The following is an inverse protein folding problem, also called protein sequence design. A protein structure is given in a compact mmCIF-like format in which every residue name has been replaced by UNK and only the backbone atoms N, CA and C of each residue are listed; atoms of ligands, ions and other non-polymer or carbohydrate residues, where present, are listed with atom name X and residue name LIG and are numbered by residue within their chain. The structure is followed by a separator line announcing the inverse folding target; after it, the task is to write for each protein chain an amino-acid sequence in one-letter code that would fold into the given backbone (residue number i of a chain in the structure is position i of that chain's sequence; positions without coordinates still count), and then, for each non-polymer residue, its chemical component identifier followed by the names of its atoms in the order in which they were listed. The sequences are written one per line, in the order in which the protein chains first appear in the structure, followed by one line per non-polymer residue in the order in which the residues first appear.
data_IF_686068623712
#
_entry.id   IF_686068623712
#
_cell.length_a   1.000
_cell.length_b   1.000
_cell.length_c   1.000
_cell.angle_alpha   90.00
_cell.angle_beta   90.00
_cell.angle_gamma   90.00
#
_symmetry.space_group_name_H-M   'P 1'
#
loop_
_entity.id
_entity.type
_entity.pdbx_description
1 polymer ?
#
# COMPACT_ATOMS: atom_id res chain seq x y z
N UNK A 1 -7.48 6.03 8.26
CA UNK A 1 -7.41 4.81 9.70
C UNK A 1 -8.93 5.03 9.73
N UNK A 2 -9.75 5.58 10.58
CA UNK A 2 -10.83 5.54 10.68
C UNK A 2 -12.12 5.09 9.94
N UNK A 3 -12.28 5.27 8.44
CA UNK A 3 -12.60 5.58 7.23
C UNK A 3 -13.27 4.11 6.80
N UNK A 4 -12.62 3.36 7.51
CA UNK A 4 -12.95 1.61 7.32
C UNK A 4 -13.36 1.34 8.71
N UNK A 5 -12.90 2.07 9.97
CA UNK A 5 -14.09 1.83 11.08
C UNK A 5 -15.47 1.83 10.61
N UNK A 6 -16.03 2.96 9.98
CA UNK A 6 -17.27 3.45 9.98
C UNK A 6 -18.01 3.33 9.93
N UNK A 7 -17.80 1.92 8.39
CA UNK A 7 -18.91 0.95 8.13
C UNK A 7 -19.04 -0.12 8.95
N UNK A 8 -18.44 -0.42 9.62
CA UNK A 8 -18.40 -1.51 10.45
C UNK A 8 -19.21 -0.86 11.87
N UNK A 9 -18.60 0.24 12.13
CA UNK A 9 -19.65 0.59 12.88
C UNK A 9 -21.17 1.24 12.79
N UNK A 10 -21.14 1.74 11.77
CA UNK A 10 -23.01 1.61 10.82
C UNK A 10 -23.66 0.57 10.96
N UNK A 11 -23.02 -0.84 10.58
CA UNK A 11 -23.51 -2.01 10.41
C UNK A 11 -23.65 -2.28 11.96
N UNK A 12 -22.89 -2.52 12.37
CA UNK A 12 -23.04 -2.43 14.67
C UNK A 12 -24.34 -1.62 15.18
N UNK A 13 -24.45 -0.53 14.03
CA UNK A 13 -25.30 0.72 15.21
C UNK A 13 -26.55 -0.02 14.88
N UNK A 14 -27.12 -1.01 14.04
CA UNK A 14 -27.76 -1.43 13.28
C UNK A 14 -28.56 -2.10 13.99
N UNK A 15 -27.85 -2.99 14.24
CA UNK A 15 -28.20 -4.87 14.70
C UNK A 15 -28.06 -4.85 16.55
N UNK A 16 -26.71 -4.03 17.01
CA UNK A 16 -25.95 -4.42 18.13
C UNK A 16 -26.63 -3.37 19.63
N UNK A 17 -27.02 -3.53 20.51
CA UNK A 17 -27.31 -2.95 21.77
C UNK A 17 -26.22 -1.79 21.82
N UNK A 18 -26.32 -0.57 22.67
CA UNK A 18 -25.41 0.44 22.70
C UNK A 18 -24.26 -0.06 23.65
N UNK A 19 -24.38 -0.58 24.30
CA UNK A 19 -23.39 -1.46 25.18
C UNK A 19 -22.14 -2.28 24.29
N UNK A 20 -23.27 -2.90 23.75
CA UNK A 20 -21.88 -3.91 22.47
C UNK A 20 -21.51 -2.85 21.77
N UNK A 21 -22.44 -1.95 21.07
CA UNK A 21 -21.77 -0.80 19.70
C UNK A 21 -20.26 -0.38 20.75
N UNK A 22 -20.57 0.40 22.05
CA UNK A 22 -19.39 1.01 22.79
C UNK A 22 -18.49 -0.26 23.49
N UNK A 23 -18.60 -1.80 23.59
CA UNK A 23 -17.60 -2.71 23.18
C UNK A 23 -16.93 -2.20 22.13
N UNK A 24 -17.23 -2.28 20.84
CA UNK A 24 -16.97 -2.77 19.29
C UNK A 24 -16.07 -1.32 19.50
N UNK A 25 -16.51 -0.56 19.36
CA UNK A 25 -16.03 0.95 19.13
C UNK A 25 -14.36 1.19 20.28
N UNK A 26 -14.27 0.85 21.57
CA UNK A 26 -13.42 0.27 22.35
C UNK A 26 -12.04 -0.71 21.97
N UNK A 27 -12.78 -1.74 21.46
CA UNK A 27 -11.74 -2.90 20.64
C UNK A 27 -11.32 -2.08 19.28
N UNK A 28 -11.61 -1.33 18.29
CA UNK A 28 -11.35 -0.88 17.29
C UNK A 28 -10.57 0.61 17.91
N UNK A 29 -10.69 1.16 18.65
CA UNK A 29 -9.73 2.13 19.15
C UNK A 29 -8.38 1.84 19.85
N UNK A 30 -8.92 0.56 20.19
CA UNK A 30 -7.68 0.37 21.58
C UNK A 30 -6.15 0.06 20.66
N UNK A 31 -6.20 -0.72 19.70
CA UNK A 31 -4.99 -0.96 19.03
C UNK A 31 -4.47 0.66 18.19
N UNK A 32 -5.35 1.81 17.87
CA UNK A 32 -5.23 3.01 17.23
C UNK A 32 -4.12 3.91 17.97
N UNK A 33 -4.88 3.59 20.08
CA UNK A 33 -4.14 4.33 21.12
C UNK A 33 -2.58 3.76 21.26
N UNK A 34 -2.61 2.35 21.60
CA UNK A 34 -1.46 1.56 21.30
C UNK A 34 -0.53 1.91 20.43
N UNK A 35 -0.77 2.28 18.83
CA UNK A 35 -0.23 2.96 18.19
C UNK A 35 0.55 3.88 18.13
N UNK A 36 -0.45 4.99 18.74
CA UNK A 36 0.31 6.29 19.13
C UNK A 36 1.59 6.62 20.20
N UNK A 37 1.01 5.69 21.35
CA UNK A 37 2.00 5.04 22.45
C UNK A 37 3.45 4.59 21.92
N UNK A 38 3.16 3.54 20.64
CA UNK A 38 4.62 2.82 19.78
C UNK A 38 5.22 4.01 19.21
N UNK A 39 4.71 5.10 18.84
CA UNK A 39 5.20 5.76 17.94
C UNK A 39 5.84 6.46 18.54
N UNK A 40 5.53 6.84 19.38
CA UNK A 40 6.58 7.95 20.67
C UNK A 40 7.53 7.08 21.45
N UNK A 41 7.21 6.18 22.11
CA UNK A 41 8.11 5.59 22.91
C UNK A 41 9.29 4.79 21.80
N UNK A 42 9.17 4.77 20.63
CA UNK A 42 9.74 3.47 20.44
C UNK A 42 10.24 4.40 18.01
N UNK A 43 10.08 5.73 17.66
CA UNK A 43 10.15 5.72 17.01
C UNK A 43 11.51 5.36 16.30
N UNK A 44 11.50 4.90 14.76
CA UNK A 44 12.41 3.98 14.44
C UNK A 44 13.48 5.53 14.14
N UNK A 45 13.21 6.18 13.84
CA UNK A 45 14.13 7.63 13.68
C UNK A 45 13.70 9.10 14.37
N UNK A 46 14.68 9.45 15.06
CA UNK A 46 15.07 10.45 15.71
C UNK A 46 14.14 11.64 15.26
N UNK A 47 13.79 12.61 15.88
CA UNK A 47 13.10 13.83 15.11
C UNK A 47 13.95 14.55 14.26
N UNK A 48 15.13 14.87 14.49
CA UNK A 48 16.67 15.45 14.15
C UNK A 48 16.75 14.94 12.69
N UNK A 49 16.48 13.24 12.44
CA UNK A 49 16.93 12.31 11.42
C UNK A 49 16.50 12.17 10.20
N UNK A 50 14.98 13.04 11.01
CA UNK A 50 13.85 12.87 9.73
C UNK A 50 14.28 13.71 8.31
N UNK A 51 14.97 15.15 8.43
CA UNK A 51 16.06 15.96 7.45
C UNK A 51 16.76 15.30 6.97
N UNK A 52 17.83 14.36 8.24
CA UNK A 52 19.13 13.74 7.75
C UNK A 52 18.96 12.74 8.01
N UNK A 53 18.92 11.99 6.75
CA UNK A 53 19.45 10.58 7.14
C UNK A 53 21.03 10.08 7.09
N UNK A 54 20.75 9.01 8.17
CA UNK A 54 21.83 8.42 8.77
C UNK A 54 22.57 6.99 7.44
N UNK A 55 22.87 7.32 6.47
CA UNK A 55 23.05 6.72 5.72
C UNK A 55 24.34 5.14 5.34
N UNK A 56 25.13 5.92 6.94
CA UNK A 56 26.07 4.45 7.14
C UNK A 56 25.44 3.36 7.90
N UNK A 57 24.62 3.44 8.10
CA UNK A 57 23.69 2.04 9.10
C UNK A 57 23.08 1.17 7.80
N UNK A 58 23.34 2.29 6.67
CA UNK A 58 22.26 1.06 5.47
C UNK A 58 23.08 0.32 4.85
N UNK A 59 22.65 -0.18 3.76
CA UNK A 59 23.09 -1.03 2.75
C UNK A 59 24.19 0.20 1.94
N UNK A 60 23.64 1.31 1.93
CA UNK A 60 23.78 2.33 1.09
C UNK A 60 25.41 2.97 1.12
N UNK A 61 25.78 2.31 2.26
CA UNK A 61 27.14 3.02 2.74
C UNK A 61 28.13 2.08 2.19
N UNK A 62 28.41 0.90 2.39
CA UNK A 62 29.30 -0.17 2.03
C UNK A 62 28.83 -1.15 0.80
N UNK A 63 27.91 -0.82 0.14
CA UNK A 63 27.57 -1.31 -0.97
C UNK A 63 28.68 -2.09 -1.93
N UNK A 64 29.76 -1.28 -1.99
CA UNK A 64 30.88 -1.32 -2.78
C UNK A 64 31.25 -2.75 -2.40
N UNK A 65 31.29 -3.20 -1.42
CA UNK A 65 32.11 -4.41 -0.74
C UNK A 65 31.08 -5.51 -0.76
N UNK A 66 29.38 -5.04 -0.96
CA UNK A 66 28.66 -6.40 -1.09
C UNK A 66 28.44 -6.81 -2.42
N UNK A 67 28.64 -8.00 -3.18
CA UNK A 67 27.61 -8.14 -4.56
C UNK A 67 26.41 -7.79 -4.74
N UNK A 68 25.88 -7.26 -6.07
CA UNK A 68 24.65 -7.16 -6.14
C UNK A 68 23.66 -7.71 -5.64
N UNK A 69 23.11 -7.74 -4.94
CA UNK A 69 21.78 -8.35 -3.93
C UNK A 69 20.38 -7.59 -4.62
N UNK A 70 20.17 -8.62 -6.03
CA UNK A 70 19.03 -8.17 -6.55
C UNK A 70 17.89 -8.29 -5.83
N UNK A 71 18.02 -8.70 -4.49
CA UNK A 71 17.50 -9.04 -3.60
C UNK A 71 16.72 -7.45 -2.93
N UNK A 72 17.97 -6.90 -2.60
CA UNK A 72 18.01 -5.64 -1.96
C UNK A 72 17.30 -4.30 -3.04
N UNK A 73 17.64 -4.20 -4.73
CA UNK A 73 16.74 -3.98 -5.64
C UNK A 73 15.33 -4.04 -5.19
N UNK A 74 14.91 -5.61 -5.24
CA UNK A 74 13.60 -5.90 -4.97
C UNK A 74 12.93 -5.02 -3.90
N UNK A 75 13.90 -5.48 -3.14
CA UNK A 75 13.41 -5.12 -1.55
C UNK A 75 12.91 -3.02 -1.49
N UNK A 76 13.77 -2.16 -2.53
CA UNK A 76 13.87 -0.68 -2.46
C UNK A 76 12.47 -0.74 -3.59
N UNK A 77 12.67 -1.12 -4.38
CA UNK A 77 11.15 -1.42 -5.62
C UNK A 77 9.78 -1.85 -4.37
N UNK A 78 9.94 -2.50 -3.86
CA UNK A 78 8.67 -3.20 -3.06
C UNK A 78 8.23 -1.82 -1.88
N UNK A 79 9.07 -0.93 -1.34
CA UNK A 79 9.03 -0.33 -0.64
C UNK A 79 8.43 1.08 -1.39
N UNK A 80 8.92 1.35 -2.73
CA UNK A 80 8.73 2.63 -3.27
C UNK A 80 6.96 2.64 -4.08
N UNK A 81 6.91 1.31 -4.47
CA UNK A 81 6.05 0.53 -4.65
C UNK A 81 4.58 0.64 -3.69
N UNK A 82 4.87 0.70 -2.27
CA UNK A 82 3.96 0.38 -1.13
C UNK A 82 3.83 1.40 0.05
N UNK A 83 4.69 2.40 -1.25
CA UNK A 83 4.85 4.37 -0.28
C UNK A 83 5.06 3.53 1.37
N UNK A 84 6.35 2.96 1.60
CA UNK A 84 7.05 2.91 2.73
C UNK A 84 6.54 1.81 3.76
N UNK A 85 5.31 1.13 3.38
CA UNK A 85 4.30 -0.14 3.61
C UNK A 85 4.82 -1.30 3.72
N UNK A 86 6.28 -1.52 4.62
CA UNK A 86 6.91 -2.52 4.46
C UNK A 86 6.72 -3.43 5.90
N UNK A 87 6.53 -4.69 5.97
CA UNK A 87 6.65 -5.45 6.90
C UNK A 87 8.06 -6.64 6.95
N UNK A 88 8.92 -6.40 7.41
CA UNK A 88 10.40 -6.72 7.67
C UNK A 88 10.37 -8.39 8.93
N UNK A 89 10.81 -9.30 8.18
CA UNK A 89 11.08 -10.62 8.86
C UNK A 89 12.50 -10.97 8.49
N UNK A 90 13.43 -11.45 9.37
CA UNK A 90 14.39 -11.58 9.50
C UNK A 90 14.61 -12.28 10.96
N UNK A 91 15.77 -13.17 11.11
CA UNK A 91 16.33 -13.62 12.19
C UNK A 91 17.44 -12.68 12.87
N UNK A 92 18.20 -12.37 12.53
CA UNK A 92 19.78 -11.18 12.78
C UNK A 92 18.69 -9.68 13.21
N UNK A 93 18.47 -9.18 13.78
CA UNK A 93 18.02 -7.96 14.02
C UNK A 93 18.98 -6.95 13.57
N UNK A 94 20.36 -7.10 13.61
CA UNK A 94 21.11 -5.94 12.86
C UNK A 94 21.02 -5.66 11.38
N UNK A 95 21.00 -6.86 10.62
CA UNK A 95 20.72 -7.18 8.90
C UNK A 95 19.20 -6.57 8.65
N UNK A 96 18.58 -6.81 10.14
CA UNK A 96 17.12 -5.73 9.98
C UNK A 96 16.79 -5.03 9.76
N UNK A 97 17.74 -4.33 10.85
CA UNK A 97 17.59 -2.86 11.09
C UNK A 97 18.91 -2.43 10.01
N UNK A 98 19.40 -3.12 9.36
CA UNK A 98 20.08 -2.05 8.22
C UNK A 98 19.23 -2.19 7.17
N UNK A 99 18.45 -3.47 6.44
CA UNK A 99 17.87 -2.94 5.46
C UNK A 99 16.70 -1.85 5.88
N UNK A 100 16.24 -1.78 7.24
CA UNK A 100 15.10 -0.98 7.46
C UNK A 100 15.89 0.49 7.00
N UNK A 101 17.03 0.81 7.79
CA UNK A 101 17.92 1.69 7.72
C UNK A 101 17.72 2.22 6.02
N UNK A 102 17.86 1.19 5.31
CA UNK A 102 17.98 1.48 3.76
C UNK A 102 16.61 1.82 2.80
N UNK A 103 15.45 1.27 3.38
CA UNK A 103 14.53 1.11 3.08
C UNK A 103 13.84 3.17 3.33
N UNK A 104 14.21 3.44 4.19
CA UNK A 104 13.81 4.36 5.01
C UNK A 104 14.23 5.69 4.27
N UNK A 105 15.10 5.74 3.28
CA UNK A 105 15.91 6.76 2.82
C UNK A 105 15.26 6.82 1.24
N UNK A 106 14.15 5.70 1.26
CA UNK A 106 13.28 5.89 -0.29
C UNK A 106 11.72 6.13 -0.12
N UNK A 107 11.98 6.62 1.78
CA UNK A 107 10.61 6.89 2.32
C UNK A 107 10.77 8.73 1.78
N UNK A 108 9.19 9.40 1.73
CA UNK A 108 8.81 10.71 1.67
C UNK A 108 9.01 10.97 3.60
N UNK A 109 9.52 12.17 3.71
CA UNK A 109 9.90 12.76 4.92
C UNK A 109 8.47 12.71 5.92
N UNK A 110 7.55 12.91 5.55
CA UNK A 110 6.27 12.93 6.29
C UNK A 110 5.83 11.28 6.74
N UNK A 111 6.33 10.14 5.59
CA UNK A 111 6.10 9.10 5.85
C UNK A 111 7.33 8.46 6.65
N UNK A 112 8.13 8.79 7.07
CA UNK A 112 8.94 8.21 8.36
C UNK A 112 8.83 8.44 9.44
N UNK A 113 7.60 8.67 9.74
CA UNK A 113 7.23 9.44 10.93
C UNK A 113 6.22 7.86 11.54
N UNK A 114 5.98 7.53 10.64
CA UNK A 114 5.03 5.73 10.92
C UNK A 114 5.95 4.61 10.65
N UNK A 115 6.78 4.18 10.82
CA UNK A 115 8.49 3.53 11.40
C UNK A 115 8.87 3.34 12.61
N UNK A 116 8.64 2.15 13.52
CA UNK A 116 8.92 1.38 14.72
C UNK A 116 10.31 1.15 14.60
N UNK A 117 11.07 1.20 15.32
CA UNK A 117 11.59 -0.08 15.88
C UNK A 117 11.58 -1.13 15.49
N UNK A 118 12.86 -1.82 15.11
CA UNK A 118 13.25 -3.64 15.31
C UNK A 118 11.53 -4.21 16.03
N UNK A 119 10.72 -5.08 15.91
CA UNK A 119 10.25 -6.13 17.10
C UNK A 119 9.77 -5.24 18.17
N UNK A 120 9.33 -4.12 17.82
CA UNK A 120 8.37 -3.28 19.32
C UNK A 120 6.72 -3.75 19.15
N UNK A 121 6.37 -3.89 18.39
CA UNK A 121 5.03 -4.46 17.93
C UNK A 121 4.69 -5.31 17.04
N UNK A 122 3.78 -6.24 17.23
CA UNK A 122 2.49 -7.13 16.43
C UNK A 122 2.42 -6.20 15.16
N UNK A 123 2.23 -7.02 14.00
CA UNK A 123 1.94 -6.44 12.86
C UNK A 123 0.89 -5.36 12.88
N UNK A 124 0.82 -4.24 12.17
CA UNK A 124 0.17 -2.90 11.84
C UNK A 124 -0.04 -2.49 10.88
N UNK A 125 -1.35 -2.45 10.40
CA UNK A 125 -1.78 -1.90 8.75
C UNK A 125 -1.17 -0.71 8.55
N UNK A 126 -1.28 -0.02 9.53
CA UNK A 126 -1.15 1.69 9.84
C UNK A 126 0.28 2.61 9.88
N UNK A 127 1.00 1.23 10.10
CA UNK A 127 2.75 2.05 9.90
C UNK A 127 2.94 1.56 8.20
N UNK A 128 4.22 2.12 8.41
CA UNK A 128 4.56 2.34 6.86
C UNK A 128 5.98 1.12 7.27
N UNK A 129 6.98 1.73 7.74
CA UNK A 129 7.96 0.72 8.13
C UNK A 129 8.21 -0.32 9.01
N UNK A 130 7.78 -1.60 8.94
CA UNK A 130 8.14 -2.02 10.69
C UNK A 130 8.92 -3.49 10.12
N UNK A 131 9.27 -3.99 11.52
CA UNK A 131 9.77 -5.50 11.34
C UNK A 131 9.28 -6.33 12.31
N UNK A 132 8.43 -7.63 12.09
CA UNK A 132 8.14 -8.75 12.72
C UNK A 132 8.76 -9.54 12.79
N UNK A 133 7.95 -10.44 13.89
CA UNK A 133 8.85 -11.39 14.19
C UNK A 133 7.91 -12.34 13.38
N UNK A 134 8.73 -13.75 12.65
CA UNK A 134 7.88 -14.46 11.84
C UNK A 134 6.44 -15.16 12.78
N UNK A 135 6.93 -15.68 14.16
CA UNK A 135 4.87 -15.98 14.51
C UNK A 135 4.25 -14.77 14.21
N UNK A 136 4.24 -13.83 13.70
CA UNK A 136 3.27 -12.84 13.55
C UNK A 136 2.88 -12.97 11.98
N UNK A 137 3.47 -13.76 11.00
CA UNK A 137 2.83 -13.55 9.87
C UNK A 137 1.74 -14.12 9.69
N UNK A 138 1.14 -14.76 10.30
CA UNK A 138 -0.54 -15.09 10.79
C UNK A 138 -0.87 -13.65 10.36
N UNK A 139 -0.87 -13.00 11.72
CA UNK A 139 -1.34 -11.62 11.95
C UNK A 139 -1.55 -10.71 10.48
N UNK A 140 -0.08 -10.68 10.31
CA UNK A 140 0.14 -10.07 8.62
C UNK A 140 -0.53 -10.25 7.68
N UNK A 141 -0.75 -11.54 6.78
CA UNK A 141 -1.78 -12.02 6.34
C UNK A 141 -3.00 -11.71 6.63
N UNK A 142 -3.58 -12.13 7.58
CA UNK A 142 -4.90 -11.69 8.48
C UNK A 142 -5.73 -10.07 7.95
N UNK A 143 -4.31 -8.94 8.10
CA UNK A 143 -5.04 -7.57 8.24
C UNK A 143 -4.19 -6.66 7.49
N UNK A 144 -3.86 -7.44 6.15
CA UNK A 144 -2.60 -6.82 5.33
C UNK A 144 -3.36 -6.02 4.24
N UNK A 145 -4.66 -6.57 4.13
CA UNK A 145 -5.70 -6.34 2.74
C UNK A 145 -6.45 -5.21 3.74
N UNK A 146 -5.98 -4.43 5.03
CA UNK A 146 -7.14 -3.52 5.35
C UNK A 146 -6.06 -2.12 5.89
N UNK A 147 -4.65 -2.40 4.82
CA UNK A 147 -4.07 -1.41 4.91
C UNK A 147 -4.72 -0.45 3.58
N UNK A 148 -4.46 0.86 4.07
CA UNK A 148 -5.04 1.90 2.90
C UNK A 148 -4.44 1.61 1.37
N UNK A 149 -2.91 1.34 1.14
CA UNK A 149 -2.31 1.18 0.18
C UNK A 149 -1.90 -0.04 0.36
N UNK A 150 -1.29 -0.86 -0.93
CA UNK A 150 -0.46 -1.88 -1.19
C UNK A 150 0.38 -2.31 -0.02
N UNK A 151 1.01 -3.38 0.28
CA UNK A 151 1.69 -3.68 1.39
C UNK A 151 2.90 -4.84 1.26
N UNK A 152 3.98 -5.33 1.80
CA UNK A 152 5.26 -5.93 0.99
C UNK A 152 5.61 -7.08 2.36
N UNK A 153 5.73 -7.79 2.12
CA UNK A 153 6.46 -9.11 3.19
C UNK A 153 8.31 -8.48 2.64
N UNK A 154 9.30 -8.69 3.25
CA UNK A 154 10.27 -8.81 2.82
C UNK A 154 10.69 -9.90 3.99
N UNK A 155 11.29 -10.80 3.23
CA UNK A 155 11.63 -12.20 4.73
C UNK A 155 13.37 -12.09 4.21
N UNK A 156 14.26 -11.58 4.62
CA UNK A 156 15.36 -11.83 4.72
C UNK A 156 16.19 -13.08 4.84
N UNK A 157 15.83 -14.07 5.69
CA UNK A 157 16.04 -15.33 5.53
C UNK A 157 15.74 -16.20 4.29
N UNK A 158 14.65 -15.69 3.79
CA UNK A 158 14.30 -16.57 3.04
C UNK A 158 15.04 -15.70 1.44
N UNK A 159 15.06 -14.21 1.61
CA UNK A 159 15.47 -13.59 0.49
C UNK A 159 14.48 -13.59 -0.73
N UNK A 160 13.11 -13.55 0.09
CA UNK A 160 11.49 -13.50 -0.48
C UNK A 160 11.23 -11.93 -0.60
N UNK A 161 10.49 -11.18 -1.39
CA UNK A 161 9.58 -10.17 -1.52
C UNK A 161 8.41 -10.64 -2.37
N UNK A 162 7.10 -10.24 -1.40
CA UNK A 162 5.93 -10.48 -2.03
C UNK A 162 5.63 -9.57 -1.06
N UNK A 163 4.07 -8.82 -2.03
CA UNK A 163 3.24 -7.90 -1.72
C UNK A 163 2.13 -8.16 -2.19
N UNK A 164 0.78 -7.49 -1.64
CA UNK A 164 -0.64 -7.65 -2.15
C UNK A 164 -0.74 -7.47 -3.32
N UNK A 165 -0.09 -6.90 -4.51
CA UNK A 165 -0.06 -6.83 -5.67
C UNK A 165 -0.62 -5.23 -5.73
N UNK A 166 -0.70 -4.53 -7.18
CA UNK A 166 -0.99 -3.32 -7.32
C UNK A 166 -2.02 -2.91 -6.72
N UNK A 167 -1.99 -1.33 -6.50
CA UNK A 167 -3.32 -0.83 -5.57
C UNK A 167 -4.63 -0.93 -6.57
N UNK A 168 -4.50 -0.37 -7.75
CA UNK A 168 -5.96 -0.50 -8.58
C UNK A 168 -6.43 -1.40 -8.82
N UNK A 169 -5.57 -2.94 -9.23
CA UNK A 169 -5.99 -3.82 -9.65
C UNK A 169 -6.06 -5.45 -8.72
N UNK A 170 -5.32 -5.42 -7.39
CA UNK A 170 -5.50 -6.58 -6.55
C UNK A 170 -5.79 -5.47 -5.61
N UNK A 171 -5.15 -4.40 -4.63
CA UNK A 171 -4.80 -4.48 -3.33
C UNK A 171 -6.45 -4.03 -3.28
N UNK A 172 -6.74 -2.54 -4.05
CA UNK A 172 -8.24 -2.33 -3.87
C UNK A 172 -9.57 -2.78 -3.80
N UNK A 173 -9.54 -3.69 -5.10
CA UNK A 173 -10.35 -4.85 -4.64
C UNK A 173 -10.44 -6.00 -3.16
N UNK A 174 -9.14 -6.64 -3.22
CA UNK A 174 -9.13 -7.34 -1.83
C UNK A 174 -9.52 -6.97 -1.00
N UNK A 175 -9.23 -5.47 -0.15
CA UNK A 175 -9.94 -4.37 0.62
C UNK A 175 -11.23 -4.43 0.59
N UNK A 176 -11.64 -4.15 -0.66
CA UNK A 176 -13.06 -4.21 -0.59
C UNK A 176 -14.12 -5.20 -0.16
N UNK A 177 -13.30 -6.29 -0.51
CA UNK A 177 -14.25 -7.83 -0.52
C UNK A 177 -13.81 -8.26 1.53
N UNK A 178 -12.60 -7.90 1.99
CA UNK A 178 -12.46 -7.90 3.24
C UNK A 178 -13.19 -6.76 4.08
N UNK A 179 -13.28 -6.04 3.75
CA UNK A 179 -14.53 -5.08 4.23
C UNK A 179 -15.59 -5.53 4.47
N UNK A 180 -16.25 -5.85 3.43
CA UNK A 180 -18.02 -6.27 2.55
C UNK A 180 -17.58 -7.86 3.78
N UNK A 181 -16.86 -8.72 3.83
CA UNK A 181 -16.62 -10.00 4.52
C UNK A 181 -16.65 -9.43 5.88
N UNK A 182 -16.41 -8.26 6.23
CA UNK A 182 -16.25 -7.99 8.14
C UNK A 182 -17.85 -7.57 8.05
N UNK A 183 -18.19 -6.40 7.55
CA UNK A 183 -19.86 -6.13 7.24
C UNK A 183 -20.34 -7.30 7.61
N UNK A 184 -20.94 -8.13 6.67
CA UNK A 184 -21.05 -9.32 6.24
C UNK A 184 -21.40 -10.09 7.83
N UNK A 185 -20.47 -10.52 8.69
CA UNK A 185 -20.04 -10.91 9.64
C UNK A 185 -20.67 -10.41 10.77
N UNK A 186 -20.65 -9.25 10.86
CA UNK A 186 -21.52 -8.59 11.74
C UNK A 186 -22.80 -8.62 11.83
N UNK A 187 -22.92 -8.43 10.52
CA UNK A 187 -24.95 -9.06 10.74
C UNK A 187 -25.38 -10.25 10.51
N UNK A 188 -24.67 -11.48 10.14
CA UNK A 188 -24.37 -12.88 10.75
C UNK A 188 -24.61 -13.18 11.90
N UNK A 189 -23.15 -12.09 12.86
CA UNK A 189 -23.26 -12.81 14.52
C UNK A 189 -24.74 -11.89 15.24
N UNK A 190 -25.19 -11.22 14.28
CA UNK A 190 -25.83 -10.88 15.20
C UNK A 190 -27.85 -11.21 14.92
N UNK A 191 -27.64 -11.74 13.32
CA UNK A 191 -29.07 -12.71 13.19
C UNK A 191 -29.17 -13.81 14.07
N UNK A 192 -28.14 -14.21 14.08
CA UNK A 192 -27.85 -15.74 15.07
C UNK A 192 -28.23 -15.08 16.28
N UNK A 193 -27.77 -14.02 16.92
CA UNK A 193 -28.01 -13.62 18.45
C UNK A 193 -29.36 -13.26 18.42
N UNK A 194 -30.37 -13.45 17.27
CA UNK A 194 -32.02 -13.41 17.31
C UNK A 194 -32.25 -11.77 16.99
N UNK A 195 -31.35 -10.61 16.36
CA UNK A 195 -31.38 -9.64 16.19
C UNK A 195 -32.12 -9.57 15.12
N UNK A 196 -33.11 -8.87 14.75
CA UNK A 196 -34.26 -8.14 13.82
C UNK A 196 -33.11 -7.73 12.54
N UNK A 197 -32.61 -8.55 11.37
CA UNK A 197 -32.14 -7.88 10.56
C UNK A 197 -32.65 -7.95 9.55
N UNK A 198 -32.20 -6.56 8.60
CA UNK A 198 -33.28 -6.50 7.27
C UNK A 198 -33.06 -7.92 6.56
N UNK A 199 -34.03 -8.96 5.64
CA UNK A 199 -33.47 -10.05 5.09
C UNK A 199 -32.60 -9.51 3.96
N UNK A 200 -32.70 -8.39 3.05
CA UNK A 200 -32.23 -7.80 2.15
C UNK A 200 -30.79 -7.85 2.32
N UNK A 201 -29.99 -7.50 3.52
CA UNK A 201 -29.00 -7.15 3.78
C UNK A 201 -28.29 -8.45 3.74
N UNK A 202 -28.97 -9.63 4.46
CA UNK A 202 -28.44 -10.78 4.43
C UNK A 202 -28.61 -11.65 3.33
N UNK A 203 -29.42 -11.17 2.37
CA UNK A 203 -29.75 -12.00 1.48
C UNK A 203 -28.57 -11.40 -0.22
N UNK A 204 -28.42 -10.53 0.14
CA UNK A 204 -27.07 -9.46 -0.77
C UNK A 204 -25.84 -10.12 -0.35
N UNK A 205 -25.64 -10.46 1.37
CA UNK A 205 -24.15 -10.64 1.60
C UNK A 205 -24.13 -12.52 1.11
N UNK A 206 -25.06 -13.15 1.34
CA UNK A 206 -25.13 -15.06 1.10
C UNK A 206 -25.22 -15.10 -0.52
N UNK A 207 -25.87 -14.23 -0.81
CA UNK A 207 -25.44 -13.92 -3.13
C UNK A 207 -23.97 -13.83 -3.14
N UNK A 208 -23.47 -12.93 -2.11
CA UNK A 208 -22.19 -12.45 -2.49
C UNK A 208 -21.61 -13.41 -1.99
N UNK A 209 -21.30 -13.88 -0.94
CA UNK A 209 -20.56 -14.77 -0.72
C UNK A 209 -20.38 -16.61 -1.46
N UNK A 210 -21.40 -16.93 -1.61
CA UNK A 210 -21.76 -17.51 -3.02
C UNK A 210 -21.43 -17.29 -4.55
N UNK A 211 -21.13 -15.97 -4.93
CA UNK A 211 -20.59 -15.87 -6.50
C UNK A 211 -18.84 -15.90 -6.13
N UNK A 212 -18.20 -15.72 -5.03
CA UNK A 212 -16.75 -15.70 -5.24
C UNK A 212 -16.21 -17.26 -4.23
N UNK A 213 -15.68 -17.50 -5.70
CA UNK A 213 -15.05 -18.88 -5.55
C UNK A 213 -13.88 -19.03 -4.55
N UNK A 214 -14.40 -19.82 -3.13
CA UNK A 214 -14.10 -20.58 -2.60
C UNK A 214 -12.55 -20.76 -2.03
N UNK A 215 -11.61 -20.77 -3.35
CA UNK A 215 -10.26 -20.81 -3.37
C UNK A 215 -9.24 -19.98 -3.61
N UNK A 216 -10.04 -18.47 -3.63
CA UNK A 216 -8.64 -17.90 -3.54
C UNK A 216 -8.70 -16.92 -1.98
N UNK A 217 -8.09 -17.44 -1.06
CA UNK A 217 -8.02 -16.90 0.09
C UNK A 217 -6.45 -15.73 0.01
N UNK A 218 -7.53 -14.59 0.28
CA UNK A 218 -6.66 -13.13 0.61
C UNK A 218 -4.80 -13.36 0.98
N UNK A 219 -4.83 -14.41 2.10
CA UNK A 219 -3.32 -15.49 2.21
C UNK A 219 -3.20 -16.20 1.44
N UNK A 220 -3.69 -16.59 0.47
CA UNK A 220 -2.75 -17.53 -0.24
C UNK A 220 -2.33 -17.21 -1.58
N UNK A 221 -3.38 -15.85 -1.57
CA UNK A 221 -2.78 -15.15 -2.91
C UNK A 221 -1.71 -14.13 -2.68
N UNK A 222 -1.49 -13.71 -1.40
CA UNK A 222 -0.09 -12.51 -0.58
C UNK A 222 1.07 -13.73 -0.49
N UNK A 223 0.42 -14.74 -0.17
CA UNK A 223 1.96 -16.13 0.15
C UNK A 223 2.34 -16.74 -1.27
N UNK A 224 1.41 -17.01 -2.22
CA UNK A 224 1.64 -17.04 -3.35
C UNK A 224 1.45 -16.33 -5.06
N UNK A 225 1.84 -14.65 -4.18
CA UNK A 225 1.82 -14.03 -5.18
C UNK A 225 3.64 -13.97 -5.71
N UNK A 226 3.11 -13.33 -7.40
CA UNK A 226 4.80 -13.51 -7.37
C UNK A 226 5.69 -12.21 -6.84
N UNK A 227 6.84 -13.27 -7.02
CA UNK A 227 7.90 -12.19 -6.13
C UNK A 227 8.14 -10.55 -7.08
N UNK A 228 8.28 -9.82 -6.33
CA UNK A 228 8.39 -8.02 -6.74
C UNK A 228 9.57 -8.37 -8.16
N UNK A 229 9.52 -7.95 -9.03
CA UNK A 229 10.29 -7.75 -9.95
C UNK A 229 10.89 -6.33 -9.54
N UNK A 230 12.54 -6.29 -9.38
CA UNK A 230 13.48 -5.11 -9.32
C UNK A 230 12.77 -4.53 -10.59
N UNK A 231 12.40 -2.83 -10.41
CA UNK A 231 12.49 -1.79 -11.28
C UNK A 231 14.12 -1.51 -11.91
N UNK A 232 14.42 -1.67 -13.22
CA UNK A 232 15.31 -1.01 -13.80
C UNK A 232 15.78 -0.23 -13.38
N UNK A 233 15.52 1.00 -12.97
CA UNK A 233 16.01 2.65 -12.42
C UNK A 233 16.64 2.39 -11.30
N UNK A 234 16.04 1.23 -10.51
CA UNK A 234 16.13 0.37 -9.05
C UNK A 234 17.87 0.05 -9.20
N UNK A 235 18.14 -0.28 -9.75
CA UNK A 235 19.10 -1.39 -10.15
C UNK A 235 20.13 -0.24 -11.16
N UNK A 236 20.06 0.59 -11.55
CA UNK A 236 20.31 1.54 -12.46
C UNK A 236 21.11 2.21 -10.97
N UNK A 237 20.43 2.57 -10.44
CA UNK A 237 20.59 3.10 -9.18
C UNK A 237 21.52 2.55 -8.12
N UNK A 238 21.65 1.33 -8.24
CA UNK A 238 22.12 0.97 -7.10
C UNK A 238 23.60 0.19 -7.86
N UNK A 239 23.98 0.65 -9.29
CA UNK A 239 24.73 -0.17 -9.82
C UNK A 239 26.09 1.45 -9.54
N UNK A 240 25.04 2.61 -9.58
CA UNK A 240 25.93 3.77 -9.43
C UNK A 240 26.39 4.20 -8.28
N UNK A 241 25.83 3.35 -7.78
CA UNK A 241 26.36 3.27 -6.23
C UNK A 241 27.76 2.23 -5.56
N UNK A 242 27.70 1.48 -6.37
CA UNK A 242 28.64 0.89 -6.10
C UNK A 242 30.32 1.36 -6.93
N UNK A 243 29.73 2.57 -8.22
CA UNK A 243 31.36 2.73 -8.61
C UNK A 243 31.71 4.15 -7.81
N UNK A 244 30.48 4.41 -6.53
CA UNK A 244 30.59 5.91 -6.29
C UNK A 244 31.97 6.11 -5.36
N UNK A 245 32.38 6.81 -4.36
CA UNK A 245 33.30 7.35 -3.34
C UNK A 245 32.42 6.79 -2.02
N UNK A 246 32.88 6.37 -0.66
CA UNK A 246 32.13 6.09 0.61
C UNK A 246 32.16 7.88 1.07
N UNK A 247 31.22 8.39 0.52
CA UNK A 247 31.04 10.12 0.68
C UNK A 247 29.69 10.11 0.81
N UNK A 248 29.37 10.70 2.25
CA UNK A 248 27.95 10.60 2.96
C UNK A 248 27.07 11.64 1.98
N UNK A 249 27.43 13.12 2.07
CA UNK A 249 26.69 13.90 0.77
C UNK A 249 26.25 13.26 0.12
N UNK A 250 27.59 13.17 -1.32
CA UNK A 250 27.54 12.50 -2.33
C UNK A 250 26.36 11.47 -2.70
N UNK A 251 26.19 10.74 -1.93
CA UNK A 251 25.56 9.57 -1.88
C UNK A 251 23.94 9.74 -1.44
N UNK A 252 23.70 10.64 -0.59
CA UNK A 252 22.80 11.30 -0.35
C UNK A 252 21.96 11.78 -1.52
N UNK A 253 22.46 12.77 -2.42
CA UNK A 253 22.18 13.65 -3.13
C UNK A 253 21.86 12.95 -4.53
N UNK A 254 22.38 11.61 -4.71
CA UNK A 254 21.89 10.59 -5.86
C UNK A 254 20.64 10.51 -5.48
N UNK A 255 20.54 9.93 -3.97
CA UNK A 255 18.54 9.67 -3.37
C UNK A 255 18.32 10.82 -3.67
N UNK A 256 18.50 11.98 -3.59
CA UNK A 256 17.43 13.17 -3.63
C UNK A 256 17.36 13.08 -5.25
N UNK A 257 17.99 13.17 -6.09
CA UNK A 257 18.01 12.92 -7.90
C UNK A 257 16.62 11.96 -7.96
N UNK A 258 17.35 10.50 -7.53
CA UNK A 258 16.42 9.21 -7.85
C UNK A 258 14.92 9.62 -7.39
N UNK A 259 14.65 10.91 -6.08
CA UNK A 259 13.16 10.93 -5.80
C UNK A 259 12.80 12.43 -7.32
N UNK A 260 13.66 13.34 -6.72
CA UNK A 260 13.42 14.55 -7.99
C UNK A 260 12.48 13.64 -9.25
N UNK A 261 13.21 12.37 -10.12
CA UNK A 261 13.14 11.86 -11.37
C UNK A 261 12.07 10.85 -11.27
N UNK A 262 11.55 10.48 -10.18
CA UNK A 262 10.12 10.16 -9.73
C UNK A 262 9.11 10.94 -9.51
N UNK A 263 9.21 12.23 -8.82
CA UNK A 263 8.54 12.96 -8.71
C UNK A 263 7.61 14.00 -10.14
N UNK A 264 8.67 13.50 -10.72
CA UNK A 264 8.59 14.36 -12.06
C UNK A 264 7.64 13.19 -13.24
N UNK A 265 8.33 12.02 -13.00
CA UNK A 265 7.25 11.20 -13.69
C UNK A 265 5.81 11.08 -13.02
N UNK A 266 5.68 11.21 -12.10
CA UNK A 266 4.52 11.44 -11.58
C UNK A 266 3.19 12.57 -12.00
N UNK A 267 4.22 13.80 -11.61
CA UNK A 267 3.54 14.82 -12.25
C UNK A 267 2.91 14.95 -13.97
N UNK A 268 4.28 14.30 -14.41
CA UNK A 268 3.98 13.76 -16.23
C UNK A 268 2.45 12.71 -16.21
N UNK A 269 2.65 12.07 -15.54
CA UNK A 269 1.16 10.91 -15.35
C UNK A 269 0.00 11.71 -15.27
N UNK A 270 -0.36 12.32 -13.88
CA UNK A 270 -0.96 12.52 -13.60
C UNK A 270 -1.42 14.05 -15.11
N UNK A 271 -0.59 14.81 -15.34
CA UNK A 271 -0.83 15.86 -16.41
C UNK A 271 -1.92 15.03 -17.89
N UNK A 272 -1.22 13.99 -17.63
CA UNK A 272 -1.27 12.82 -18.74
C UNK A 272 -2.92 12.72 -18.77
N UNK A 273 -3.04 12.09 -17.91
CA UNK A 273 -4.24 11.38 -17.49
C UNK A 273 -5.17 12.66 -17.40
N UNK A 274 -5.20 13.93 -16.65
CA UNK A 274 -6.23 14.77 -16.57
C UNK A 274 -6.30 15.14 -18.02
N UNK A 275 -5.23 15.66 -18.99
CA UNK A 275 -5.68 15.53 -20.45
C UNK A 275 -6.20 15.05 -21.36
N UNK A 276 -5.83 13.68 -20.98
CA UNK A 276 -6.85 12.48 -21.69
C UNK A 276 -8.25 12.45 -21.08
N UNK A 277 -8.60 13.11 -19.73
CA UNK A 277 -9.53 12.63 -18.98
C UNK A 277 -10.61 13.99 -19.18
N UNK A 278 -10.34 15.04 -19.98
CA UNK A 278 -10.62 16.30 -19.95
C UNK A 278 -11.92 16.10 -21.22
N UNK A 279 -13.08 16.62 -21.33
CA UNK A 279 -14.38 16.27 -22.20
C UNK A 279 -13.77 17.11 -23.32
N UNK A 280 -14.24 16.73 -24.73
CA UNK A 280 -14.00 17.05 -26.08
C UNK A 280 -14.85 18.11 -25.93
N UNK A 281 -13.81 19.16 -26.48
CA UNK A 281 -15.46 20.39 -27.02
C UNK A 281 -16.21 19.84 -27.89
N UNK A 282 -15.83 19.28 -28.67
CA UNK A 282 -17.45 18.20 -29.39
C UNK A 282 -18.34 17.25 -28.78
N UNK A 283 -18.33 16.50 -27.78
CA UNK A 283 -18.97 16.00 -27.11
C UNK A 283 -20.69 16.80 -26.53
N UNK A 284 -20.94 16.21 -27.46
CA UNK A 284 -22.63 17.25 -27.15
C UNK A 284 -23.28 15.76 -26.08
N UNK A 285 -23.00 14.83 -26.04
CA UNK A 285 -23.46 13.68 -25.15
C UNK A 285 -22.82 13.40 -23.58
N UNK A 286 -23.08 14.28 -22.77
CA UNK A 286 -22.41 13.78 -21.54
C UNK A 286 -21.01 14.54 -21.24
N UNK A 287 -20.75 15.32 -20.14
CA UNK A 287 -19.49 15.78 -19.73
C UNK A 287 -18.28 14.23 -19.15
N UNK A 288 -19.26 12.95 -19.51
CA UNK A 288 -18.54 11.78 -18.62
C UNK A 288 -17.83 10.89 -20.16
N UNK A 289 -18.07 11.25 -21.06
CA UNK A 289 -17.20 10.67 -22.11
C UNK A 289 -15.44 10.83 -22.56
N UNK A 290 -14.89 10.82 -21.33
CA UNK A 290 -13.30 10.05 -21.70
C UNK A 290 -13.00 8.59 -22.17
N UNK A 291 -12.93 8.16 -23.13
CA UNK A 291 -12.72 7.10 -23.69
C UNK A 291 -10.98 6.95 -23.78
N UNK A 292 -10.19 7.22 -22.38
CA UNK A 292 -9.47 6.70 -22.29
C UNK A 292 -9.55 5.33 -21.66
N UNK A 293 -7.53 4.66 -22.57
CA UNK A 293 -7.24 3.29 -21.55
C UNK A 293 -6.14 3.05 -21.07
N UNK A 294 -5.89 2.89 -19.51
CA UNK A 294 -4.96 2.58 -18.71
C UNK A 294 -3.33 2.37 -19.72
N UNK A 295 -3.45 0.83 -20.25
CA UNK A 295 -2.83 0.69 -21.53
C UNK A 295 -1.89 1.67 -22.12
N UNK A 296 -2.85 2.76 -22.75
CA UNK A 296 -2.45 3.24 -23.75
C UNK A 296 -1.48 4.96 -22.96
N UNK A 297 -1.92 4.89 -22.09
CA UNK A 297 -0.99 5.35 -20.90
C UNK A 297 0.37 5.16 -20.46
N UNK A 298 0.17 3.96 -20.08
CA UNK A 298 1.38 3.40 -19.70
C UNK A 298 2.25 3.21 -20.88
N UNK A 299 1.97 2.85 -21.94
CA UNK A 299 3.02 2.52 -22.87
C UNK A 299 3.34 4.14 -23.52
N UNK A 300 2.74 5.22 -23.58
CA UNK A 300 2.99 6.71 -23.98
C UNK A 300 3.91 7.21 -22.90
N UNK A 301 3.95 6.53 -21.93
CA UNK A 301 4.86 7.00 -20.77
C UNK A 301 6.15 6.15 -20.33
N UNK A 302 6.03 5.07 -21.11
CA UNK A 302 7.09 4.20 -20.71
C UNK A 302 6.86 3.17 -19.57
N UNK A 303 5.68 2.98 -18.93
CA UNK A 303 5.20 2.81 -17.82
C UNK A 303 4.96 1.18 -17.85
N UNK A 304 4.97 -0.05 -18.96
CA UNK A 304 4.72 -1.08 -19.20
C UNK A 304 4.93 -2.09 -18.08
N UNK A 305 5.96 -1.56 -17.59
CA UNK A 305 6.45 -2.75 -16.50
C UNK A 305 5.58 -2.65 -15.33
N UNK A 306 5.16 -3.20 -14.81
CA UNK A 306 4.38 -3.25 -13.65
C UNK A 306 4.75 -2.63 -11.85
N UNK A 307 6.48 -2.90 -12.63
CA UNK A 307 7.29 -2.13 -11.12
C UNK A 307 7.44 -0.64 -10.88
N UNK A 308 7.60 0.11 -12.20
CA UNK A 308 7.92 1.21 -12.85
C UNK A 308 6.64 1.97 -12.66
N UNK A 309 5.42 0.94 -13.21
CA UNK A 309 4.20 1.68 -12.92
C UNK A 309 4.00 2.06 -11.92
N UNK A 310 3.53 1.01 -11.27
CA UNK A 310 3.60 0.90 -9.53
C UNK A 310 3.98 1.69 -8.79
N UNK A 311 5.46 2.17 -8.84
CA UNK A 311 6.10 3.10 -8.03
C UNK A 311 5.62 4.69 -8.48
N UNK A 312 5.24 4.73 -9.79
CA UNK A 312 4.87 5.63 -10.26
C UNK A 312 3.51 6.17 -9.78
N UNK A 313 2.55 5.24 -10.06
CA UNK A 313 1.61 5.16 -9.57
C UNK A 313 1.41 5.87 -8.10
N UNK A 314 2.17 5.02 -7.19
CA UNK A 314 2.76 5.43 -5.60
C UNK A 314 3.23 6.75 -5.55
N UNK A 315 3.63 7.38 -6.21
CA UNK A 315 4.51 8.79 -6.35
C UNK A 315 2.93 9.71 -6.25
N UNK A 316 2.59 9.41 -8.12
CA UNK A 316 1.51 10.06 -7.78
C UNK A 316 0.16 10.28 -6.79
N UNK A 317 -0.33 9.05 -6.20
CA UNK A 317 -1.06 9.19 -5.21
C UNK A 317 -0.43 10.11 -3.92
N UNK A 318 0.74 10.14 -3.71
CA UNK A 318 1.05 11.21 -2.57
C UNK A 318 1.37 12.54 -3.72
N UNK A 319 1.37 12.94 -4.33
CA UNK A 319 1.02 14.26 -4.86
C UNK A 319 0.16 14.84 -4.63
N UNK A 320 -1.29 13.55 -4.60
CA UNK A 320 -3.00 13.76 -5.55
C UNK A 320 -3.69 12.39 -4.79
N UNK A 321 -4.38 13.16 -4.26
CA UNK A 321 -5.04 12.19 -3.57
C UNK A 321 -6.02 11.82 -4.15
N UNK A 322 -6.70 10.52 -4.13
CA UNK A 322 -7.61 9.95 -4.80
C UNK A 322 -7.11 9.61 -6.39
N UNK A 323 -6.40 9.69 -6.52
CA UNK A 323 -5.99 9.55 -8.06
C UNK A 323 -5.68 7.88 -8.45
N UNK A 324 -5.39 7.33 -7.93
CA UNK A 324 -5.22 5.94 -7.85
C UNK A 324 -6.41 5.08 -7.82
N UNK A 325 -7.53 5.84 -7.33
CA UNK A 325 -8.83 5.42 -7.08
C UNK A 325 -9.42 5.70 -8.03
N UNK A 326 -9.46 6.64 -8.71
CA UNK A 326 -9.52 7.28 -10.35
C UNK A 326 -9.49 5.98 -11.10
N UNK A 327 -8.31 5.70 -11.29
CA UNK A 327 -7.43 4.75 -12.07
C UNK A 327 -7.95 2.98 -11.85
N UNK A 328 -8.53 3.02 -10.58
CA UNK A 328 -9.32 1.71 -10.36
C UNK A 328 -10.32 1.78 -10.77
N UNK A 329 -11.28 2.83 -10.79
CA UNK A 329 -12.53 2.99 -11.13
C UNK A 329 -12.65 2.86 -12.33
N UNK A 330 -12.02 3.65 -13.62
CA UNK A 330 -11.95 2.97 -14.48
C UNK A 330 -11.48 1.66 -15.66
N UNK A 331 -10.63 1.43 -14.53
CA UNK A 331 -9.89 -0.66 -14.79
C UNK A 331 -11.42 -1.13 -14.19
N UNK A 332 -11.78 -1.19 -13.27
CA UNK A 332 -13.12 -2.12 -13.18
C UNK A 332 -14.44 -1.86 -14.21
N UNK A 333 -14.66 -0.62 -14.32
CA UNK A 333 -15.64 -0.49 -15.49
C UNK A 333 -15.49 -1.05 -16.60
N UNK A 334 -14.44 -0.96 -17.33
CA UNK A 334 -13.45 -1.85 -18.77
C UNK A 334 -13.98 -3.77 -18.68
N UNK A 335 -14.59 -4.52 -17.26
CA UNK A 335 -14.76 -5.35 -17.08
C UNK A 335 -16.75 -5.21 -16.91
N UNK A 336 -17.04 -4.63 -16.00
CA UNK A 336 -18.33 -4.34 -16.06
C UNK A 336 -18.89 -3.34 -16.91
N UNK A 337 -19.15 -3.64 -17.97
CA UNK A 337 -20.17 -3.00 -19.13
C UNK A 337 -22.08 -3.42 -18.78
N UNK A 338 -22.33 -3.30 -17.72
CA UNK A 338 -23.83 -3.50 -18.01
C UNK A 338 -24.07 -2.40 -16.21
N UNK A 339 -23.81 -0.86 -16.11
CA UNK A 339 -24.86 -0.17 -15.56
C UNK A 339 -24.11 1.49 -15.49
N UNK A 340 -24.73 2.98 -15.35
CA UNK A 340 -24.40 3.77 -15.66
C UNK A 340 -23.84 4.26 -14.24
N UNK A 341 -22.58 4.83 -14.75
CA UNK A 341 -21.96 6.12 -13.97
C UNK A 341 -20.43 6.04 -14.48
N UNK A 342 -20.09 7.28 -15.12
CA UNK A 342 -19.00 7.05 -15.71
C UNK A 342 -18.29 8.52 -14.90
N UNK A 343 -17.25 8.26 -14.16
CA UNK A 343 -16.54 9.52 -13.26
C UNK A 343 -15.69 10.47 -14.21
N UNK A 344 -15.62 11.44 -13.96
CA UNK A 344 -14.36 12.47 -14.38
C UNK A 344 -13.41 12.89 -13.31
N UNK A 345 -12.35 13.23 -13.40
CA UNK A 345 -11.50 14.02 -12.69
C UNK A 345 -11.67 15.05 -12.04
N UNK A 346 -12.33 15.53 -10.82
CA UNK A 346 -12.58 17.19 -10.61
C UNK A 346 -11.78 18.01 -10.86
N UNK A 347 -11.73 19.05 -11.54
CA UNK A 347 -10.98 20.33 -11.60
C UNK A 347 -11.03 21.09 -9.87
N UNK A 348 -9.67 20.99 -8.89
CA UNK A 348 -9.81 21.81 -8.17
C UNK A 348 -9.47 23.22 -9.08
#
# INVERSE_FOLDING_TARGET
MFSDAIARFKAASLVESVEDLVCRCTREFMPVFLLFGALERWPFMSSCEQTHLRIQHSHLWALNRTPHSDFLARCITACLMCRGRCAVVGGKPQEVAQLMHTLVAFMEPSDRLLCLRPYKMPYNPFLRLQAIKRPELVRFVEKVCTAHWSSALLDIDRRTVSFTGLYHCKHRPQKVRSQQHQIGQILSEAADAGAEVPWHLLDEFERWERTEDNNNSVAGDILNSPNVQADPSVKELLDLFHLMPLNRPARISFVDHFHLRLENRAKALIAYVRDLSAPSPNDKRSALSSKWHLITVRRNLNLLSDATFGIVLARAESLEPEFAGFIAQKTDSGKRLSNNEQNVWPRL
#
